data_IF_205869184333
#
_entry.id   IF_205869184333
#
_cell.length_a   1.000
_cell.length_b   1.000
_cell.length_c   1.000
_cell.angle_alpha   90.00
_cell.angle_beta   90.00
_cell.angle_gamma   90.00
#
_symmetry.space_group_name_H-M   'P 1'
#
loop_
_entity.id
_entity.type
_entity.pdbx_description
1 polymer ?
#
# COMPACT_ATOMS: atom_id res chain seq x y z
N UNK A 1 2.28 -23.44 -10.66
CA UNK A 1 2.77 -23.75 -8.79
C UNK A 1 1.93 -24.87 -8.52
N UNK A 2 2.17 -25.92 -8.31
CA UNK A 2 1.58 -27.38 -7.68
C UNK A 2 0.47 -26.09 -6.57
N UNK A 3 -0.75 -26.81 -6.43
CA UNK A 3 -1.59 -26.12 -5.87
C UNK A 3 -1.77 -26.62 -3.78
N UNK A 4 -0.45 -28.29 -4.11
CA UNK A 4 -0.27 -27.98 -2.96
C UNK A 4 0.98 -27.43 -1.92
N UNK A 5 1.36 -26.49 -2.59
CA UNK A 5 2.37 -25.79 -2.38
C UNK A 5 1.90 -24.49 -1.55
N UNK A 6 1.03 -24.13 -2.65
CA UNK A 6 0.20 -22.35 -2.18
C UNK A 6 -0.41 -22.77 -0.63
N UNK A 7 -0.96 -23.93 -0.57
CA UNK A 7 -1.63 -24.70 1.03
C UNK A 7 -0.74 -24.61 1.88
N UNK A 8 0.34 -24.86 1.76
CA UNK A 8 1.76 -24.36 2.66
C UNK A 8 1.94 -23.07 2.93
N UNK A 9 1.77 -22.35 2.17
CA UNK A 9 2.15 -20.97 2.52
C UNK A 9 1.23 -20.26 2.85
N UNK A 10 -0.14 -20.67 2.84
CA UNK A 10 -1.27 -19.90 3.06
C UNK A 10 -1.55 -18.99 4.66
N UNK A 11 -0.46 -19.58 5.17
CA UNK A 11 -0.55 -18.86 6.37
C UNK A 11 0.35 -17.13 6.11
N UNK A 12 1.31 -17.58 5.64
CA UNK A 12 2.69 -16.62 5.06
C UNK A 12 2.02 -15.82 4.14
N UNK A 13 1.12 -15.68 2.84
CA UNK A 13 0.56 -15.09 1.94
C UNK A 13 -0.84 -14.88 2.53
N UNK A 14 -1.39 -15.08 3.99
CA UNK A 14 -2.49 -14.34 4.25
C UNK A 14 -1.81 -12.85 4.84
N UNK A 15 -0.57 -13.18 5.35
CA UNK A 15 0.42 -11.68 5.97
C UNK A 15 0.46 -10.74 4.75
N UNK A 16 0.61 -11.24 3.48
CA UNK A 16 1.18 -10.94 2.24
C UNK A 16 -0.43 -9.88 2.03
N UNK A 17 -1.90 -10.28 2.46
CA UNK A 17 -3.05 -9.78 2.64
C UNK A 17 -3.13 -8.24 3.40
N UNK A 18 -1.94 -8.17 4.01
CA UNK A 18 -2.25 -7.38 4.86
C UNK A 18 -1.24 -6.19 5.27
N UNK A 19 -0.25 -6.40 4.22
CA UNK A 19 0.35 -5.45 3.48
C UNK A 19 0.27 -4.11 2.85
N UNK A 20 1.14 -3.19 3.52
CA UNK A 20 0.35 -2.02 2.91
C UNK A 20 0.93 -1.59 1.65
N UNK A 21 2.02 -2.27 1.10
CA UNK A 21 2.56 -2.48 -0.03
C UNK A 21 3.43 -3.34 -0.56
N UNK A 22 2.73 -4.12 -1.48
CA UNK A 22 3.52 -5.35 -1.99
C UNK A 22 4.49 -4.83 -3.17
N UNK A 23 6.17 -5.03 -3.32
CA UNK A 23 6.51 -4.88 -4.43
C UNK A 23 6.49 -6.46 -5.06
N UNK A 24 5.83 -6.13 -6.51
CA UNK A 24 6.10 -7.20 -7.16
C UNK A 24 7.83 -6.80 -8.25
N UNK A 25 8.60 -7.83 -7.51
CA UNK A 25 10.03 -8.05 -8.37
C UNK A 25 10.14 -8.40 -9.34
N UNK A 26 10.23 -7.95 -10.70
CA UNK A 26 10.05 -9.43 -11.72
C UNK A 26 11.54 -8.69 -12.75
N UNK A 27 12.58 -10.08 -12.41
CA UNK A 27 13.72 -10.39 -13.26
C UNK A 27 12.79 -9.40 -15.05
N UNK A 28 13.06 -8.82 -15.72
CA UNK A 28 12.64 -7.94 -17.07
C UNK A 28 14.28 -8.67 -18.14
N UNK A 29 14.92 -9.34 -17.66
CA UNK A 29 15.41 -10.00 -18.45
C UNK A 29 14.98 -11.52 -18.67
N UNK A 30 14.51 -12.18 -18.31
CA UNK A 30 13.89 -13.03 -18.66
C UNK A 30 12.64 -13.19 -19.49
N UNK A 31 12.83 -14.19 -20.58
CA UNK A 31 11.91 -14.11 -21.57
C UNK A 31 10.40 -14.39 -21.52
N UNK A 32 10.32 -15.19 -19.63
CA UNK A 32 8.97 -15.79 -19.26
C UNK A 32 8.60 -14.92 -18.52
N UNK A 33 9.61 -13.36 -18.17
CA UNK A 33 8.94 -12.90 -17.32
C UNK A 33 7.05 -12.25 -17.01
N UNK A 34 6.65 -12.38 -18.33
CA UNK A 34 5.11 -12.00 -18.39
C UNK A 34 4.26 -13.21 -17.66
N UNK A 35 4.54 -14.39 -18.10
CA UNK A 35 3.79 -15.08 -17.63
C UNK A 35 4.27 -15.97 -16.21
N UNK A 36 5.45 -15.65 -15.13
CA UNK A 36 5.60 -15.23 -13.96
C UNK A 36 4.91 -14.18 -13.90
N UNK A 37 4.95 -12.59 -13.97
CA UNK A 37 3.84 -11.75 -13.31
C UNK A 37 2.45 -12.09 -13.40
N UNK A 38 2.31 -12.46 -14.36
CA UNK A 38 0.54 -13.49 -14.61
C UNK A 38 -0.01 -14.62 -13.82
N UNK A 39 0.93 -15.47 -13.14
CA UNK A 39 1.27 -16.15 -11.68
C UNK A 39 1.25 -15.89 -10.69
N UNK A 40 1.88 -14.42 -10.53
CA UNK A 40 1.86 -13.88 -8.69
C UNK A 40 0.87 -13.08 -8.80
N UNK A 41 0.43 -12.91 -10.13
CA UNK A 41 -1.15 -11.86 -9.94
C UNK A 41 -1.96 -12.77 -10.03
N UNK A 42 -2.10 -13.78 -10.41
CA UNK A 42 -3.11 -14.69 -9.59
C UNK A 42 -3.03 -15.28 -8.51
N UNK A 43 -2.24 -15.54 -8.14
CA UNK A 43 -1.89 -16.07 -6.87
C UNK A 43 -2.58 -14.32 -5.54
N UNK A 44 -2.00 -13.28 -6.08
CA UNK A 44 -2.12 -12.19 -5.22
C UNK A 44 -3.62 -11.95 -4.91
N UNK A 45 -4.31 -11.89 -6.53
CA UNK A 45 -5.91 -12.00 -6.10
C UNK A 45 -6.35 -13.12 -5.80
N UNK A 46 -5.93 -14.28 -5.25
CA UNK A 46 -6.64 -15.00 -4.81
C UNK A 46 -6.72 -15.00 -3.78
N UNK A 47 -5.58 -14.78 -2.69
CA UNK A 47 -5.57 -14.10 -1.54
C UNK A 47 -6.48 -12.57 -1.23
N UNK A 48 -7.12 -11.99 -2.17
CA UNK A 48 -7.52 -10.55 -2.03
C UNK A 48 -6.67 -9.43 -1.87
N UNK A 49 -5.48 -9.91 -2.08
CA UNK A 49 -4.70 -8.43 -2.89
C UNK A 49 -4.97 -7.83 -4.30
N UNK A 50 -5.75 -6.32 -3.52
CA UNK A 50 -6.16 -5.49 -5.24
C UNK A 50 -4.62 -4.93 -5.97
N UNK A 51 -5.10 -4.46 -7.44
CA UNK A 51 -3.59 -3.99 -7.85
C UNK A 51 -3.36 -2.70 -7.69
N UNK A 52 -4.30 -1.77 -6.46
CA UNK A 52 -3.41 -0.71 -5.56
C UNK A 52 -2.57 -0.57 -4.21
N UNK A 53 -2.57 -1.73 -4.33
CA UNK A 53 -1.47 -2.18 -2.75
C UNK A 53 -0.21 -2.89 -3.63
N UNK A 54 0.05 -2.96 -5.07
CA UNK A 54 1.10 -3.70 -5.47
C UNK A 54 2.16 -2.94 -6.58
N UNK A 55 3.03 -2.46 -6.07
CA UNK A 55 4.01 -1.47 -7.51
C UNK A 55 5.17 -2.90 -8.24
N UNK A 56 4.81 -2.91 -9.10
CA UNK A 56 5.72 -3.81 -9.69
C UNK A 56 7.14 -3.03 -10.85
N UNK A 57 7.92 -3.98 -9.92
CA UNK A 57 9.33 -3.32 -10.10
C UNK A 57 10.26 -4.50 -11.27
N UNK A 58 10.43 -3.31 -12.21
CA UNK A 58 11.24 -4.32 -13.33
C UNK A 58 12.73 -4.14 -12.87
N UNK A 59 13.15 -5.02 -12.25
CA UNK A 59 14.72 -5.21 -12.04
C UNK A 59 15.49 -5.81 -13.24
N UNK A 60 16.99 -6.25 -13.27
CA UNK A 60 18.05 -6.23 -14.31
C UNK A 60 17.87 -6.35 -15.36
N UNK A 61 17.10 -4.48 -15.48
CA UNK A 61 17.78 -3.59 -16.51
C UNK A 61 18.71 -3.71 -17.16
N UNK A 62 19.85 -3.73 -16.83
CA UNK A 62 21.08 -3.85 -17.50
C UNK A 62 21.68 -4.97 -18.17
N UNK A 63 20.69 -5.45 -18.49
CA UNK A 63 21.19 -7.40 -18.54
C UNK A 63 20.08 -7.24 -20.21
N UNK A 64 19.09 -6.26 -20.25
CA UNK A 64 18.25 -6.21 -21.44
C UNK A 64 19.14 -5.22 -22.33
N UNK A 65 19.28 -6.07 -23.11
CA UNK A 65 19.94 -5.70 -24.96
C UNK A 65 18.77 -4.90 -25.95
N UNK A 66 17.79 -5.64 -26.04
CA UNK A 66 16.49 -5.29 -26.60
C UNK A 66 15.83 -4.08 -25.80
N UNK A 67 15.93 -3.07 -26.69
CA UNK A 67 14.69 -1.55 -26.15
C UNK A 67 13.68 -1.75 -26.32
N UNK A 68 13.34 -2.61 -27.85
CA UNK A 68 12.11 -2.54 -27.84
C UNK A 68 10.90 -3.73 -26.92
N UNK A 69 12.05 -4.69 -26.19
CA UNK A 69 11.46 -5.39 -24.85
C UNK A 69 10.96 -5.05 -23.88
N UNK A 70 12.15 -3.77 -23.47
CA UNK A 70 11.90 -2.94 -22.84
C UNK A 70 10.67 -1.65 -22.60
N UNK A 71 10.57 -1.16 -24.00
CA UNK A 71 9.76 -0.11 -23.88
C UNK A 71 8.47 -0.99 -23.98
N UNK A 72 8.17 -2.28 -24.63
CA UNK A 72 6.67 -2.86 -24.41
C UNK A 72 6.16 -3.47 -23.38
N UNK A 73 7.57 -3.43 -22.53
CA UNK A 73 6.97 -3.85 -21.09
C UNK A 73 6.19 -2.65 -20.40
N UNK A 74 7.20 -1.85 -20.36
CA UNK A 74 6.50 -0.57 -19.54
C UNK A 74 4.88 0.17 -20.03
N UNK A 75 4.71 -0.31 -21.87
CA UNK A 75 3.55 0.04 -22.00
C UNK A 75 2.55 -0.57 -21.64
N UNK A 76 2.67 -2.05 -21.43
CA UNK A 76 1.93 -3.09 -21.12
C UNK A 76 1.88 -3.28 -19.53
N UNK A 77 2.73 -2.03 -18.70
CA UNK A 77 2.61 -2.15 -17.18
C UNK A 77 2.57 -0.90 -16.75
N UNK A 78 2.04 0.44 -16.91
CA UNK A 78 2.14 1.35 -16.73
C UNK A 78 2.56 1.52 -15.54
N UNK A 79 3.26 2.53 -14.85
CA UNK A 79 3.71 2.51 -13.26
C UNK A 79 4.53 1.45 -12.71
N UNK A 80 4.90 0.84 -14.04
CA UNK A 80 6.01 -0.56 -13.25
C UNK A 80 7.62 0.98 -13.17
N UNK A 81 8.21 0.05 -12.07
CA UNK A 81 9.67 0.50 -12.33
C UNK A 81 10.35 -0.01 -12.36
N UNK A 82 11.58 0.87 -13.43
CA UNK A 82 12.54 0.07 -13.94
C UNK A 82 13.97 0.39 -13.49
N UNK A 83 14.43 -0.71 -12.95
CA UNK A 83 15.92 -0.58 -11.77
C UNK A 83 16.96 -1.48 -12.62
N UNK A 84 17.71 -1.36 -11.92
CA UNK A 84 19.28 -2.18 -11.72
C UNK A 84 19.56 -2.39 -10.51
N UNK A 85 19.48 -2.91 -9.43
CA UNK A 85 19.40 -2.99 -8.41
C UNK A 85 21.36 -3.01 -8.62
N UNK A 86 21.87 -4.07 -9.01
CA UNK A 86 23.03 -4.13 -9.03
C UNK A 86 23.47 -3.17 -9.79
N UNK A 87 23.50 -2.85 -10.09
CA UNK A 87 23.95 -1.22 -10.96
C UNK A 87 23.61 0.30 -10.20
N UNK A 88 22.57 0.05 -9.43
CA UNK A 88 22.06 0.97 -8.68
C UNK A 88 21.72 2.04 -9.43
N UNK A 89 21.13 1.55 -10.78
CA UNK A 89 20.11 2.60 -11.50
C UNK A 89 19.00 2.58 -11.10
N UNK A 90 18.35 3.85 -11.56
CA UNK A 90 17.03 3.96 -10.68
C UNK A 90 16.08 3.54 -9.53
N UNK A 91 17.69 3.14 -8.66
CA UNK A 91 17.04 2.94 -6.97
C UNK A 91 16.51 3.97 -6.36
N UNK A 92 16.71 5.22 -6.69
CA UNK A 92 16.34 6.42 -6.16
C UNK A 92 14.58 6.75 -6.72
N UNK A 93 14.82 6.16 -7.68
CA UNK A 93 13.38 6.46 -8.34
C UNK A 93 12.25 5.23 -7.62
N UNK A 94 12.69 4.39 -7.45
CA UNK A 94 12.18 3.06 -6.44
C UNK A 94 11.50 3.66 -5.23
N UNK A 95 12.49 4.07 -4.39
CA UNK A 95 12.71 4.78 -3.22
C UNK A 95 11.88 5.61 -2.90
N UNK A 96 11.41 6.58 -3.57
CA UNK A 96 10.66 7.47 -3.97
C UNK A 96 9.20 6.93 -4.44
N UNK A 97 8.99 6.21 -5.34
CA UNK A 97 7.77 5.71 -5.35
C UNK A 97 7.60 4.48 -4.26
N UNK A 98 7.87 4.06 -3.14
CA UNK A 98 7.85 3.50 -1.99
C UNK A 98 7.38 4.29 -1.45
N UNK A 99 7.74 5.33 -1.33
CA UNK A 99 7.41 6.38 0.02
C UNK A 99 6.19 6.94 -0.37
N UNK A 100 6.01 7.24 -1.92
CA UNK A 100 4.80 7.92 -1.89
C UNK A 100 3.30 6.98 -1.74
N UNK A 101 3.79 5.57 -2.04
CA UNK A 101 2.37 4.19 -2.53
C UNK A 101 2.05 4.73 -0.69
N UNK A 102 3.63 4.55 0.16
CA UNK A 102 3.43 4.27 1.57
C UNK A 102 2.37 5.45 2.07
N UNK A 103 2.55 6.66 1.40
CA UNK A 103 2.10 7.97 1.79
C UNK A 103 0.59 8.12 1.28
N UNK A 104 0.23 7.53 0.12
CA UNK A 104 -0.79 7.75 -0.56
C UNK A 104 -2.27 7.21 0.46
N UNK A 105 -1.82 5.95 1.10
CA UNK A 105 -2.29 5.13 2.13
C UNK A 105 -2.93 5.98 3.38
N UNK A 106 -2.34 7.29 3.55
CA UNK A 106 -2.35 8.13 4.75
C UNK A 106 -3.59 9.03 4.23
N UNK A 107 -4.52 8.98 5.32
CA UNK A 107 -5.93 10.28 4.60
C UNK A 107 -6.03 10.89 6.32
N UNK A 108 -6.31 12.23 5.93
CA UNK A 108 -6.82 12.89 7.19
C UNK A 108 -7.81 13.21 7.81
N UNK A 109 -8.50 12.39 9.02
CA UNK A 109 -9.72 12.93 9.01
C UNK A 109 -10.02 14.10 10.24
N UNK A 110 -11.28 14.49 10.81
CA UNK A 110 -11.41 15.13 12.10
C UNK A 110 -12.78 14.70 12.79
N UNK A 111 -12.42 14.30 13.52
CA UNK A 111 -13.58 14.12 14.88
C UNK A 111 -13.83 14.68 16.10
N UNK A 112 -15.43 14.75 16.01
CA UNK A 112 -15.54 15.54 16.75
C UNK A 112 -16.00 14.59 18.28
N UNK A 113 -15.47 14.49 19.43
CA UNK A 113 -15.15 13.70 20.47
C UNK A 113 -16.19 14.11 21.96
N UNK A 114 -16.84 13.85 22.17
CA UNK A 114 -17.28 13.84 23.83
C UNK A 114 -16.53 14.14 24.81
N UNK A 115 -16.81 14.71 25.76
CA UNK A 115 -16.00 14.86 27.30
C UNK A 115 -14.98 13.65 27.89
N UNK A 116 -16.04 13.11 27.49
CA UNK A 116 -16.35 11.50 28.12
C UNK A 116 -15.77 10.13 27.51
N UNK A 117 -15.05 10.80 25.92
CA UNK A 117 -14.24 9.44 25.51
C UNK A 117 -13.44 10.12 25.20
N UNK A 118 -12.30 10.31 26.39
CA UNK A 118 -11.11 10.55 26.34
C UNK A 118 -10.00 9.41 26.28
N UNK A 119 -10.28 8.55 26.54
CA UNK A 119 -10.06 7.02 26.19
C UNK A 119 -9.80 6.89 24.67
N UNK A 120 -10.73 7.47 23.75
CA UNK A 120 -10.46 7.41 22.54
C UNK A 120 -9.26 8.65 22.04
N UNK A 121 -9.43 9.56 22.26
CA UNK A 121 -8.17 10.34 22.33
C UNK A 121 -7.00 10.25 22.72
N UNK A 122 -7.06 9.46 23.56
CA UNK A 122 -5.61 8.39 23.95
C UNK A 122 -5.34 7.35 23.24
N UNK A 123 -6.47 6.49 22.71
CA UNK A 123 -5.96 5.78 21.81
C UNK A 123 -5.38 6.52 20.15
N UNK A 124 -6.07 7.64 19.63
CA UNK A 124 -5.71 8.48 18.89
C UNK A 124 -4.22 8.78 18.95
N UNK A 125 -3.61 8.98 19.72
CA UNK A 125 -2.24 9.63 20.15
C UNK A 125 -1.54 8.19 19.83
N UNK A 126 -2.01 7.28 20.06
CA UNK A 126 -0.90 5.79 19.80
C UNK A 126 -1.26 5.37 18.65
N UNK A 127 -2.16 5.41 18.03
CA UNK A 127 -2.05 4.59 16.57
C UNK A 127 -2.76 5.64 15.69
N UNK A 128 -2.40 6.90 15.54
CA UNK A 128 -2.40 7.92 14.30
C UNK A 128 -1.80 8.68 14.78
N UNK A 129 -1.26 10.23 13.72
CA UNK A 129 -0.37 11.14 13.84
C UNK A 129 -1.59 12.11 14.00
N UNK A 130 -1.44 12.62 15.16
CA UNK A 130 -2.95 13.79 15.62
C UNK A 130 -2.22 15.16 15.48
N UNK A 131 -3.16 15.84 14.59
CA UNK A 131 -2.33 17.23 13.92
C UNK A 131 -2.58 17.98 14.39
N UNK A 132 -4.05 18.42 14.92
CA UNK A 132 -4.51 19.61 15.58
C UNK A 132 -5.42 19.12 17.12
N UNK A 133 -5.71 19.37 17.86
CA UNK A 133 -6.94 19.49 19.02
C UNK A 133 -7.39 20.76 19.39
N UNK A 134 -8.63 20.92 19.24
CA UNK A 134 -9.44 21.63 19.60
C UNK A 134 -10.55 21.37 20.98
N UNK A 135 -10.66 22.62 22.08
CA UNK A 135 -11.90 22.34 22.81
C UNK A 135 -12.69 23.14 22.45
N UNK A 136 -13.94 22.72 22.07
CA UNK A 136 -14.85 23.35 21.98
C UNK A 136 -16.26 23.03 23.25
N UNK A 137 -17.47 24.20 23.10
CA UNK A 137 -18.14 23.57 24.15
C UNK A 137 -18.97 22.18 23.77
N UNK A 138 -19.07 21.88 22.36
CA UNK A 138 -19.74 20.76 22.31
C UNK A 138 -19.24 19.40 22.86
N UNK A 139 -17.64 19.69 22.47
CA UNK A 139 -16.59 18.26 22.80
C UNK A 139 -15.03 18.53 22.07
N UNK A 140 -14.64 17.90 22.08
CA UNK A 140 -13.26 18.04 21.54
C UNK A 140 -12.74 17.49 20.11
N UNK A 141 -12.83 18.76 18.89
CA UNK A 141 -12.44 18.46 17.70
C UNK A 141 -10.93 18.08 17.66
N UNK A 142 -10.65 16.96 16.97
CA UNK A 142 -8.99 16.82 16.68
C UNK A 142 -8.89 15.70 15.15
N UNK A 143 -8.04 16.33 14.44
CA UNK A 143 -7.82 16.13 13.24
C UNK A 143 -6.41 15.49 13.47
N UNK A 144 -6.54 14.24 12.79
CA UNK A 144 -6.04 13.11 13.05
C UNK A 144 -5.36 12.73 11.29
N UNK A 145 -3.80 12.05 11.15
CA UNK A 145 -3.61 11.33 10.05
C UNK A 145 -3.14 10.21 10.33
N UNK A 146 -3.28 9.34 9.71
CA UNK A 146 -3.30 7.69 9.50
C UNK A 146 -3.71 7.15 8.07
N UNK A 147 -3.25 5.45 8.11
CA UNK A 147 -4.03 4.70 7.17
C UNK A 147 -5.78 4.61 7.31
N UNK A 148 -5.74 4.49 6.05
CA UNK A 148 -7.09 4.80 5.52
C UNK A 148 -8.33 3.44 5.73
N UNK A 149 -7.61 2.38 6.13
CA UNK A 149 -7.81 1.65 7.02
C UNK A 149 -8.27 1.49 8.59
N UNK A 150 -7.69 1.87 9.08
CA UNK A 150 -7.67 2.65 10.67
C UNK A 150 -8.70 3.58 10.40
N UNK A 151 -8.63 4.31 9.62
CA UNK A 151 -9.37 5.75 10.33
C UNK A 151 -11.02 5.22 9.76
N UNK A 152 -11.21 4.43 8.73
CA UNK A 152 -12.33 3.69 8.19
C UNK A 152 -12.91 2.59 9.51
N UNK A 153 -12.23 2.21 10.07
CA UNK A 153 -12.70 1.34 11.50
C UNK A 153 -13.06 1.97 12.57
N UNK A 154 -12.02 2.48 12.89
CA UNK A 154 -12.36 3.95 13.93
C UNK A 154 -13.64 4.87 13.88
N UNK A 155 -13.78 5.07 12.54
CA UNK A 155 -15.14 5.85 11.99
C UNK A 155 -16.53 4.73 12.27
N UNK A 156 -16.26 3.35 11.97
CA UNK A 156 -17.40 3.03 12.50
C UNK A 156 -17.65 1.72 13.46
N UNK A 157 -16.53 2.18 14.61
CA UNK A 157 -16.64 1.91 16.00
C UNK A 157 -17.58 3.32 16.37
N UNK A 158 -17.33 4.36 16.10
CA UNK A 158 -17.34 5.92 16.32
C UNK A 158 -17.72 6.73 15.30
N UNK A 159 -19.02 6.68 14.58
CA UNK A 159 -19.51 6.83 13.90
C UNK A 159 -19.88 8.65 13.81
N UNK A 160 -18.72 9.85 12.85
CA UNK A 160 -18.96 10.93 13.51
C UNK A 160 -20.84 11.48 13.65
N UNK A 161 -20.99 12.33 14.53
CA UNK A 161 -22.15 13.14 14.71
C UNK A 161 -22.23 13.39 13.39
N UNK A 162 -23.33 13.57 12.76
CA UNK A 162 -23.48 14.18 11.68
C UNK A 162 -23.51 15.58 11.68
N UNK A 163 -22.95 16.55 10.55
CA UNK A 163 -23.07 17.51 10.97
C UNK A 163 -24.27 17.96 10.14
N UNK A 164 -25.37 18.05 10.93
CA UNK A 164 -26.55 18.66 10.62
C UNK A 164 -25.81 20.19 11.06
N UNK A 165 -26.13 20.56 9.64
CA UNK A 165 -26.08 21.63 8.63
C UNK A 165 -26.87 22.11 7.28
#
# INVERSE_FOLDING_TARGET
LPHDLIASFKSTLQEVSEADLILKIVDLSNPSYEKHLETVNSVLHEIGVTERHALTVFNKIDLIQDQEIFTEALRQHPGAIAVSVLREINVAKLEAAILDAVRSEHTTREFLLAYDQQKLLAHFHNVLDVLDIQYLEEGIQVKVKGRRAVLEDIEKQFPPKSSQS
#
